data_IF_152979276731
#
_entry.id   IF_152979276731
#
_cell.length_a   1.000
_cell.length_b   1.000
_cell.length_c   1.000
_cell.angle_alpha   90.00
_cell.angle_beta   90.00
_cell.angle_gamma   90.00
#
_symmetry.space_group_name_H-M   'P 1'
#
loop_
_entity.id
_entity.type
_entity.pdbx_description
1 polymer ?
#
# COMPACT_ATOMS: atom_id res chain seq x y z
N UNK A 1 -4.51 -51.87 35.84
CA UNK A 1 -3.79 -50.47 35.65
C UNK A 1 -3.15 -50.80 34.42
N UNK A 2 -3.30 -49.55 33.38
CA UNK A 2 -2.24 -49.47 32.39
C UNK A 2 -3.64 -49.31 30.63
N UNK A 3 -4.57 -48.77 31.39
CA UNK A 3 -5.96 -48.29 29.69
C UNK A 3 -6.12 -47.13 30.14
N UNK A 4 -6.41 -46.68 31.19
CA UNK A 4 -7.81 -45.55 31.25
C UNK A 4 -6.46 -44.17 31.35
N UNK A 5 -4.83 -44.81 32.34
CA UNK A 5 -4.35 -43.72 31.93
C UNK A 5 -3.63 -43.13 30.57
N UNK A 6 -3.37 -43.77 29.64
CA UNK A 6 -3.52 -43.77 28.80
C UNK A 6 -4.14 -42.64 27.64
N UNK A 7 -5.46 -42.98 27.50
CA UNK A 7 -6.64 -42.29 27.37
C UNK A 7 -6.78 -40.86 28.01
N UNK A 8 -6.24 -40.62 28.83
CA UNK A 8 -6.41 -39.19 29.71
C UNK A 8 -4.85 -38.34 29.24
N UNK A 9 -3.88 -39.25 28.73
CA UNK A 9 -2.68 -38.18 28.44
C UNK A 9 -2.78 -38.07 26.85
N UNK A 10 -3.56 -38.69 26.13
CA UNK A 10 -3.90 -39.30 24.76
C UNK A 10 -5.22 -37.50 24.42
N UNK A 11 -6.02 -37.21 25.20
CA UNK A 11 -6.95 -36.12 24.81
C UNK A 11 -6.43 -34.98 25.40
N UNK A 12 -5.63 -35.07 26.88
CA UNK A 12 -4.91 -33.83 26.97
C UNK A 12 -3.78 -33.08 25.78
N UNK A 13 -2.87 -34.14 25.35
CA UNK A 13 -2.28 -33.92 24.24
C UNK A 13 -3.24 -33.18 22.70
N UNK A 14 -4.41 -33.83 22.26
CA UNK A 14 -4.96 -32.93 21.41
C UNK A 14 -5.73 -31.66 21.67
N UNK A 15 -6.11 -31.52 23.24
CA UNK A 15 -6.82 -29.98 23.67
C UNK A 15 -6.17 -29.30 23.68
N UNK A 16 -4.33 -29.54 23.71
CA UNK A 16 -3.56 -28.33 24.13
C UNK A 16 -2.61 -28.30 22.02
N UNK A 17 -3.41 -29.00 21.25
CA UNK A 17 -3.09 -28.17 19.42
C UNK A 17 -4.04 -27.49 19.11
N UNK A 18 -5.51 -27.32 19.80
CA UNK A 18 -6.49 -26.09 19.46
C UNK A 18 -6.46 -24.64 19.81
N UNK A 19 -5.65 -24.28 21.09
CA UNK A 19 -4.93 -23.28 21.75
C UNK A 19 -4.22 -22.49 20.53
N UNK A 20 -3.34 -23.41 19.64
CA UNK A 20 -2.24 -22.79 18.77
C UNK A 20 -3.27 -21.78 17.19
N UNK A 21 -4.32 -21.70 17.29
CA UNK A 21 -5.10 -21.10 16.09
C UNK A 21 -5.50 -19.84 16.72
N UNK A 22 -4.76 -18.61 17.14
CA UNK A 22 -5.37 -17.37 17.31
C UNK A 22 -4.01 -16.32 17.44
N UNK A 23 -2.79 -16.87 17.48
CA UNK A 23 -1.79 -16.06 17.15
C UNK A 23 -2.08 -15.17 15.46
N UNK A 24 -2.11 -13.69 16.67
CA UNK A 24 -2.15 -12.45 15.89
C UNK A 24 -0.69 -12.92 14.99
N UNK A 25 -0.85 -12.91 13.52
CA UNK A 25 0.26 -12.95 12.56
C UNK A 25 1.14 -11.49 13.09
N UNK A 26 2.19 -11.86 14.24
CA UNK A 26 3.18 -10.91 13.90
C UNK A 26 4.36 -11.84 13.23
N UNK A 27 3.65 -11.86 11.74
CA UNK A 27 4.57 -11.96 10.77
C UNK A 27 5.92 -10.76 10.80
N UNK A 28 6.91 -10.79 11.10
CA UNK A 28 8.12 -10.86 10.52
C UNK A 28 7.89 -10.59 8.51
N UNK A 29 7.30 -9.60 8.18
CA UNK A 29 7.20 -10.02 6.68
C UNK A 29 8.66 -9.31 6.42
N UNK A 30 9.18 -10.18 6.18
CA UNK A 30 10.08 -10.03 5.00
C UNK A 30 9.44 -10.01 4.06
N UNK A 31 9.69 -8.69 3.12
CA UNK A 31 8.96 -8.34 1.92
C UNK A 31 9.05 -9.48 1.06
N UNK A 32 8.10 -9.92 0.32
CA UNK A 32 7.78 -11.48 -0.09
C UNK A 32 8.40 -10.67 -1.78
N UNK A 33 9.96 -11.57 -1.95
CA UNK A 33 9.84 -10.76 -3.37
C UNK A 33 8.88 -10.66 -4.36
N UNK A 34 8.16 -9.35 -4.49
CA UNK A 34 7.19 -9.10 -4.91
C UNK A 34 7.59 -8.86 -6.55
N UNK A 35 6.97 -9.74 -7.24
CA UNK A 35 7.62 -10.17 -8.87
C UNK A 35 7.11 -8.52 -9.42
N UNK A 36 8.22 -8.42 -10.22
CA UNK A 36 7.67 -7.46 -11.33
C UNK A 36 6.71 -7.60 -12.17
N UNK A 37 5.90 -6.38 -12.80
CA UNK A 37 4.51 -6.32 -14.11
C UNK A 37 3.38 -7.44 -13.48
N UNK A 38 3.86 -7.42 -11.76
CA UNK A 38 2.19 -7.71 -10.89
C UNK A 38 1.89 -6.93 -9.99
N UNK A 39 0.76 -6.36 -9.71
CA UNK A 39 -0.14 -5.86 -8.33
C UNK A 39 -0.83 -6.60 -7.77
N UNK A 40 -1.39 -6.18 -5.97
CA UNK A 40 -1.77 -7.12 -5.08
C UNK A 40 -2.53 -5.60 -4.17
N UNK A 41 -3.08 -5.98 -3.19
CA UNK A 41 -3.45 -5.25 -2.36
C UNK A 41 -2.21 -4.45 -1.61
N UNK A 42 -1.20 -5.87 -1.00
CA UNK A 42 -0.08 -5.89 -0.17
C UNK A 42 0.49 -4.00 -0.97
N UNK A 43 0.22 -3.95 -2.17
CA UNK A 43 1.72 -2.93 -2.78
C UNK A 43 0.27 -1.31 -2.54
N UNK A 44 -0.89 -1.68 -1.63
CA UNK A 44 -1.43 -0.39 -1.77
C UNK A 44 -0.98 0.13 -0.09
N UNK A 45 0.19 0.04 0.35
CA UNK A 45 0.61 -0.19 1.82
C UNK A 45 1.95 1.01 1.56
N UNK A 46 2.33 1.86 2.46
CA UNK A 46 3.57 2.38 2.95
C UNK A 46 4.42 1.92 4.19
N UNK A 47 5.47 1.53 4.75
CA UNK A 47 6.07 1.25 5.36
C UNK A 47 7.18 2.51 6.17
N UNK A 48 7.52 2.84 7.53
CA UNK A 48 8.61 3.04 7.94
C UNK A 48 9.62 1.75 7.76
N UNK A 49 10.96 3.14 7.44
CA UNK A 49 11.80 2.45 6.62
C UNK A 49 12.60 1.42 7.56
N UNK A 50 12.88 1.86 8.83
CA UNK A 50 13.47 1.56 9.72
C UNK A 50 12.81 0.30 10.79
N UNK A 51 11.37 0.22 10.30
CA UNK A 51 10.56 -0.39 11.33
C UNK A 51 9.61 -1.04 10.34
N UNK A 52 9.28 -2.41 9.90
CA UNK A 52 8.72 -2.86 8.58
C UNK A 52 7.51 -3.36 9.35
N UNK A 53 6.89 -3.41 11.01
CA UNK A 53 5.91 -3.30 11.27
C UNK A 53 4.54 -2.43 11.38
N UNK A 54 5.47 -0.90 11.47
CA UNK A 54 4.80 0.21 11.59
C UNK A 54 4.14 0.56 10.18
N UNK A 55 2.98 0.16 9.29
CA UNK A 55 2.53 0.26 8.15
C UNK A 55 1.27 1.26 8.09
N UNK A 56 0.96 2.00 6.84
CA UNK A 56 -0.72 2.36 6.76
C UNK A 56 -1.04 1.50 5.34
N UNK A 57 -1.94 1.38 5.36
CA UNK A 57 -2.59 0.74 4.15
C UNK A 57 -3.61 1.47 4.01
N UNK A 58 -4.11 1.52 2.55
CA UNK A 58 -5.60 1.87 1.69
C UNK A 58 -6.40 0.81 2.88
N UNK A 59 -7.54 1.06 3.07
CA UNK A 59 -8.93 1.18 3.70
C UNK A 59 -8.43 1.09 5.32
N UNK A 60 -7.46 1.63 6.08
CA UNK A 60 -7.10 1.76 6.88
C UNK A 60 -7.70 2.98 7.68
N UNK A 61 -8.27 2.54 9.23
CA UNK A 61 -9.31 3.68 9.62
C UNK A 61 -8.27 5.40 9.91
N UNK A 62 -8.71 6.06 9.90
CA UNK A 62 -7.71 7.07 10.36
C UNK A 62 -6.92 7.30 11.46
N UNK A 63 -7.85 6.67 12.56
CA UNK A 63 -7.30 6.33 14.10
C UNK A 63 -6.73 5.66 13.87
N UNK A 64 -6.04 4.09 13.58
CA UNK A 64 -5.39 3.16 13.23
C UNK A 64 -4.14 3.94 12.38
N UNK A 65 -4.05 4.73 10.97
CA UNK A 65 -2.99 5.37 10.59
C UNK A 65 -2.32 6.64 11.77
N UNK A 66 -3.13 7.18 12.84
CA UNK A 66 -2.47 8.18 13.51
C UNK A 66 -1.82 7.52 14.61
N UNK A 67 -2.03 5.84 14.82
CA UNK A 67 -1.08 5.40 16.08
C UNK A 67 0.42 5.21 15.19
N UNK A 68 0.53 5.13 14.02
CA UNK A 68 1.52 4.99 13.14
C UNK A 68 2.38 6.66 12.76
N UNK A 69 1.42 7.67 12.06
CA UNK A 69 1.94 8.67 11.62
C UNK A 69 2.03 10.18 12.81
N UNK A 70 1.28 9.79 13.95
CA UNK A 70 0.96 10.85 14.73
C UNK A 70 -0.30 11.20 14.29
N UNK A 71 -0.73 12.47 15.05
CA UNK A 71 -1.50 13.82 15.01
C UNK A 71 -1.26 14.17 13.90
N UNK A 72 -2.64 14.44 12.82
CA UNK A 72 -2.51 14.40 11.51
C UNK A 72 -2.89 16.04 11.68
N UNK A 73 -2.38 17.25 10.69
CA UNK A 73 -2.64 18.00 10.27
C UNK A 73 -3.62 18.41 9.23
N UNK A 74 -4.86 19.11 9.59
CA UNK A 74 -6.24 19.26 8.33
C UNK A 74 -5.79 19.89 6.95
N UNK A 75 -5.73 19.89 5.45
CA UNK A 75 -6.01 20.39 5.19
C UNK A 75 -6.55 20.89 4.40
N UNK A 76 -6.96 20.26 3.15
CA UNK A 76 -7.98 19.78 2.15
C UNK A 76 -9.07 19.36 3.11
N UNK A 77 -10.10 19.54 3.05
CA UNK A 77 -10.95 18.45 3.34
C UNK A 77 -11.04 16.93 2.99
N UNK A 78 -10.80 16.22 4.53
CA UNK A 78 -10.51 14.99 4.49
C UNK A 78 -9.05 14.43 4.32
N UNK A 79 -7.84 15.48 3.70
CA UNK A 79 -6.85 15.27 3.46
C UNK A 79 -5.88 15.68 4.98
N UNK A 80 -5.05 14.79 5.61
CA UNK A 80 -4.57 15.31 6.38
C UNK A 80 -3.04 15.29 6.46
N UNK A 81 -1.78 15.98 6.57
CA UNK A 81 -0.47 15.74 6.69
C UNK A 81 0.25 15.66 8.21
N UNK A 82 0.91 14.89 8.12
CA UNK A 82 1.65 14.07 9.54
C UNK A 82 3.20 15.01 9.74
N UNK A 83 3.67 15.42 10.64
CA UNK A 83 4.92 15.64 10.82
C UNK A 83 6.00 14.53 10.01
N UNK A 84 5.87 13.40 9.58
CA UNK A 84 7.05 12.71 8.81
C UNK A 84 6.57 13.12 7.39
N UNK A 85 5.92 14.06 6.83
CA UNK A 85 6.24 14.55 5.46
C UNK A 85 4.33 13.26 4.87
N UNK A 86 3.97 12.48 5.08
CA UNK A 86 3.39 12.31 4.97
C UNK A 86 2.05 12.46 4.46
N UNK A 87 1.25 12.51 3.41
CA UNK A 87 -0.46 12.71 3.49
C UNK A 87 -1.35 11.87 3.18
N UNK A 88 -2.43 11.97 3.74
CA UNK A 88 -3.32 10.91 3.79
C UNK A 88 -4.60 11.45 3.60
N UNK A 89 -5.42 10.95 2.27
CA UNK A 89 -6.53 11.21 1.78
C UNK A 89 -7.54 10.10 2.42
N UNK A 90 -8.57 10.54 3.37
CA UNK A 90 -9.54 10.03 3.91
C UNK A 90 -11.04 10.09 3.05
N UNK A 91 -11.55 8.83 3.16
CA UNK A 91 -13.36 8.80 2.43
C UNK A 91 -13.85 7.96 3.62
N UNK A 92 -14.57 8.13 4.02
CA UNK A 92 -15.78 7.49 5.16
C UNK A 92 -14.78 6.76 5.98
N UNK A 93 -13.68 7.87 6.69
CA UNK A 93 -12.45 7.47 7.88
C UNK A 93 -12.17 6.40 7.14
N UNK A 94 -11.75 6.22 5.95
CA UNK A 94 -11.05 4.95 5.35
C UNK A 94 -9.64 5.86 4.35
N UNK A 95 -8.35 5.43 4.83
CA UNK A 95 -7.59 5.95 4.00
C UNK A 95 -7.42 5.12 2.65
N UNK A 96 -8.08 6.29 1.79
CA UNK A 96 -8.01 5.97 -0.15
C UNK A 96 -6.84 6.97 -0.81
N UNK A 97 -5.93 7.59 -0.74
CA UNK A 97 -4.88 7.85 -0.88
C UNK A 97 -3.64 8.00 0.23
N UNK A 98 -2.45 7.67 -0.31
CA UNK A 98 -1.35 7.77 0.89
C UNK A 98 -0.13 7.91 -0.11
N UNK A 99 0.36 9.57 0.05
CA UNK A 99 1.39 10.22 -0.79
C UNK A 99 2.54 10.51 -0.01
N UNK A 100 3.77 10.26 -0.62
CA UNK A 100 5.11 10.35 0.00
C UNK A 100 5.34 11.63 -0.55
N UNK A 101 5.88 12.70 0.39
CA UNK A 101 6.37 13.86 -0.17
C UNK A 101 7.91 14.23 -0.28
N UNK A 102 8.89 14.70 -0.46
CA UNK A 102 10.17 15.59 -0.62
C UNK A 102 10.44 15.14 1.30
N UNK A 103 9.50 15.63 2.20
CA UNK A 103 9.78 15.26 3.80
C UNK A 103 10.37 14.09 4.15
N UNK A 104 9.33 13.23 3.28
CA UNK A 104 9.64 11.58 3.66
C UNK A 104 10.85 10.55 3.42
N UNK A 105 12.21 11.28 2.69
CA UNK A 105 13.11 10.68 2.08
C UNK A 105 13.94 9.96 3.36
N UNK A 106 13.67 8.34 3.25
CA UNK A 106 14.54 7.64 4.25
C UNK A 106 13.41 7.58 5.21
N UNK A 107 12.12 7.96 5.43
CA UNK A 107 11.41 8.02 6.59
C UNK A 107 10.58 6.76 5.88
N UNK A 108 10.25 6.44 5.29
CA UNK A 108 8.51 6.22 4.40
C UNK A 108 9.19 5.28 3.30
N UNK A 109 8.67 4.00 2.90
CA UNK A 109 8.94 3.20 1.09
C UNK A 109 7.43 2.77 1.52
N UNK A 110 7.14 2.18 -0.20
CA UNK A 110 6.35 1.42 -0.07
C UNK A 110 6.34 -0.47 -0.15
N UNK A 111 5.49 -0.86 0.07
CA UNK A 111 5.49 -2.43 0.53
C UNK A 111 6.67 -3.04 -0.37
N UNK A 112 7.06 -2.40 -1.61
CA UNK A 112 8.00 -3.00 -2.72
C UNK A 112 9.37 -2.21 -2.55
N UNK A 113 9.11 -1.05 -1.80
CA UNK A 113 10.21 -0.17 -1.26
C UNK A 113 10.78 1.14 -2.39
N UNK A 114 9.75 1.44 -2.63
CA UNK A 114 9.74 2.94 -3.96
C UNK A 114 9.47 4.01 -2.61
N UNK A 115 10.42 4.81 -2.82
CA UNK A 115 10.64 5.87 -1.86
C UNK A 115 11.21 7.09 -2.71
N UNK A 116 10.79 8.76 -2.10
CA UNK A 116 11.32 9.92 -2.57
C UNK A 116 12.60 9.56 -2.81
N UNK A 117 13.07 10.34 -3.79
CA UNK A 117 14.59 10.01 -4.49
C UNK A 117 14.84 9.11 -5.44
N UNK A 118 14.11 8.24 -5.80
CA UNK A 118 14.52 7.30 -6.67
C UNK A 118 14.28 7.49 -7.54
N UNK A 119 15.08 7.19 -8.60
CA UNK A 119 14.97 7.14 -10.45
C UNK A 119 13.84 6.12 -11.18
N UNK A 120 13.24 7.22 -12.13
CA UNK A 120 12.16 6.61 -12.59
C UNK A 120 12.59 4.81 -13.43
N UNK A 121 13.98 4.74 -13.32
CA UNK A 121 14.44 3.40 -14.05
C UNK A 121 14.60 2.68 -12.32
N UNK A 122 15.05 2.88 -11.11
CA UNK A 122 14.69 2.27 -9.97
C UNK A 122 13.15 1.70 -9.41
N UNK A 123 12.38 2.56 -9.92
CA UNK A 123 10.90 2.34 -9.82
C UNK A 123 10.02 1.48 -10.79
N UNK A 124 10.64 0.98 -11.90
CA UNK A 124 10.59 0.42 -12.87
C UNK A 124 11.49 -1.12 -12.71
N UNK A 125 12.46 -1.19 -12.00
CA UNK A 125 12.97 -2.37 -11.57
C UNK A 125 12.28 -3.08 -10.22
N UNK A 126 11.55 -2.23 -9.52
CA UNK A 126 10.94 -2.67 -8.38
C UNK A 126 8.97 -3.27 -8.90
N UNK A 127 8.50 -2.27 -9.79
CA UNK A 127 6.93 -2.95 -10.44
C UNK A 127 7.24 -3.24 -11.94
N UNK A 128 7.95 -3.24 -12.15
CA UNK A 128 8.21 -3.95 -13.86
C UNK A 128 7.54 -2.67 -14.90
N UNK A 129 8.28 -3.11 -16.26
CA UNK A 129 8.20 -1.76 -17.48
C UNK A 129 7.10 -2.64 -18.36
N UNK A 130 6.66 -3.20 -18.16
CA UNK A 130 5.20 -4.02 -19.40
C UNK A 130 4.25 -2.72 -18.86
N UNK A 131 4.09 -2.68 -18.00
CA UNK A 131 2.70 -2.06 -17.39
C UNK A 131 2.95 -0.12 -17.11
N UNK A 132 4.30 -0.31 -17.42
CA UNK A 132 4.69 1.64 -16.49
C UNK A 132 4.43 2.17 -17.82
N UNK A 133 3.29 3.39 -17.65
CA UNK A 133 2.46 4.39 -18.31
C UNK A 133 3.17 5.73 -18.12
N UNK A 134 4.17 6.14 -18.33
CA UNK A 134 5.18 6.90 -18.39
C UNK A 134 4.46 8.18 -19.59
N UNK A 135 4.10 9.26 -18.63
CA UNK A 135 3.78 11.23 -19.34
C UNK A 135 5.21 11.74 -19.48
N UNK A 136 6.46 11.25 -20.58
CA UNK A 136 7.61 11.63 -20.81
C UNK A 136 8.36 11.46 -19.48
N UNK A 137 9.12 12.98 -19.10
CA UNK A 137 10.29 12.30 -18.13
C UNK A 137 9.25 12.74 -16.92
N UNK A 138 8.07 13.28 -16.72
CA UNK A 138 7.41 14.40 -15.64
C UNK A 138 7.12 13.06 -14.68
N UNK A 139 6.07 12.23 -14.84
CA UNK A 139 5.28 11.33 -14.03
C UNK A 139 5.52 9.32 -14.95
N UNK A 140 5.26 8.79 -13.84
CA UNK A 140 4.96 7.35 -14.43
C UNK A 140 4.28 6.52 -13.21
N UNK A 141 3.26 5.70 -14.20
CA UNK A 141 1.71 5.26 -13.21
C UNK A 141 1.67 4.06 -14.14
N UNK A 142 0.97 2.99 -12.92
CA UNK A 142 0.89 1.95 -12.67
C UNK A 142 -0.62 2.08 -12.90
N UNK A 143 -1.05 0.55 -13.09
CA UNK A 143 -2.78 0.86 -12.99
C UNK A 143 -3.25 -0.69 -12.26
N UNK A 144 -3.96 -1.10 -11.57
CA UNK A 144 -4.93 -2.45 -11.42
C UNK A 144 -6.01 -2.23 -11.13
N UNK A 145 -6.94 -3.26 -11.99
CA UNK A 145 -8.00 -3.11 -11.74
C UNK A 145 -8.54 -4.57 -10.47
N UNK A 146 -8.72 -4.04 -9.54
CA UNK A 146 -9.07 -4.88 -8.20
C UNK A 146 -10.19 -6.04 -8.85
N UNK A 147 -11.40 -5.43 -9.42
CA UNK A 147 -12.47 -6.75 -9.92
C UNK A 147 -11.88 -8.34 -10.48
N UNK A 148 -10.64 -7.94 -11.37
CA UNK A 148 -10.36 -8.85 -12.89
C UNK A 148 -9.08 -8.95 -11.90
N UNK A 149 -8.71 -8.63 -11.19
CA UNK A 149 -6.97 -8.61 -10.57
C UNK A 149 -5.97 -8.89 -11.71
N UNK A 150 -6.31 -7.82 -12.34
CA UNK A 150 -5.18 -7.32 -13.06
C UNK A 150 -4.56 -6.14 -13.72
N UNK A 151 -3.24 -6.24 -13.71
CA UNK A 151 -2.68 -4.99 -14.34
C UNK A 151 -3.10 -4.51 -15.52
N UNK A 152 -3.26 -3.24 -15.49
CA UNK A 152 -4.21 -2.33 -17.06
C UNK A 152 -2.80 -1.78 -17.98
N UNK A 153 -3.00 -1.86 -19.47
CA UNK A 153 -2.35 -1.45 -20.33
C UNK A 153 -2.87 0.36 -20.28
N UNK A 154 -2.15 0.95 -20.99
CA UNK A 154 -2.48 1.95 -21.34
C UNK A 154 -3.65 2.42 -21.92
N UNK A 155 -3.87 1.62 -23.12
CA UNK A 155 -5.36 1.66 -24.01
C UNK A 155 -6.70 1.15 -23.35
N UNK A 156 -6.43 0.48 -22.16
CA UNK A 156 -7.73 0.20 -21.00
C UNK A 156 -7.62 0.64 -19.83
N UNK A 157 -6.81 1.81 -19.71
CA UNK A 157 -7.33 2.83 -18.79
C UNK A 157 -8.12 4.12 -19.12
N UNK A 158 -9.22 4.01 -19.19
CA UNK A 158 -10.60 5.32 -19.80
C UNK A 158 -11.00 5.60 -18.15
N UNK A 159 -10.09 6.21 -17.64
CA UNK A 159 -10.83 6.84 -16.04
C UNK A 159 -12.29 7.84 -16.42
N UNK A 160 -12.33 8.22 -17.04
CA UNK A 160 -13.61 9.28 -17.55
C UNK A 160 -14.74 8.55 -18.16
N UNK A 161 -14.50 7.20 -18.35
CA UNK A 161 -15.55 6.52 -18.41
C UNK A 161 -16.49 5.52 -17.13
N UNK A 162 -15.90 5.70 -16.23
CA UNK A 162 -16.11 5.09 -15.19
C UNK A 162 -17.06 5.95 -13.94
N UNK A 163 -17.81 4.99 -13.33
CA UNK A 163 -18.67 5.61 -12.59
C UNK A 163 -17.55 6.03 -11.25
N UNK A 164 -18.35 6.75 -9.94
CA UNK A 164 -17.68 7.02 -8.93
C UNK A 164 -17.27 5.55 -7.99
N UNK A 165 -18.53 4.81 -7.96
CA UNK A 165 -18.04 3.35 -7.17
C UNK A 165 -17.26 2.37 -8.38
N UNK A 166 -16.98 2.21 -9.89
CA UNK A 166 -16.04 1.80 -10.43
C UNK A 166 -14.98 1.75 -10.29
N UNK A 167 -14.29 3.66 -10.12
CA UNK A 167 -13.61 4.10 -9.97
C UNK A 167 -12.89 3.40 -8.63
N UNK A 168 -13.44 3.05 -7.67
CA UNK A 168 -12.93 2.89 -6.35
C UNK A 168 -12.18 1.35 -6.00
N UNK A 169 -12.75 0.80 -7.42
CA UNK A 169 -11.60 -0.60 -7.98
C UNK A 169 -10.31 -0.70 -8.66
N UNK A 170 -10.25 0.53 -9.17
CA UNK A 170 -8.81 0.84 -9.97
C UNK A 170 -7.83 1.42 -8.71
N UNK A 171 -6.92 0.56 -8.46
CA UNK A 171 -5.68 1.13 -7.68
C UNK A 171 -4.88 1.50 -8.38
N UNK A 172 -3.91 2.44 -8.12
CA UNK A 172 -2.59 2.90 -8.87
C UNK A 172 -1.87 3.43 -7.75
N UNK A 173 -0.37 3.38 -8.24
CA UNK A 173 0.97 3.84 -8.03
C UNK A 173 0.93 5.00 -9.27
N UNK A 174 1.24 6.35 -8.40
CA UNK A 174 1.83 7.33 -9.42
C UNK A 174 2.78 8.19 -8.93
N UNK A 175 3.87 8.38 -9.65
CA UNK A 175 5.40 9.33 -9.55
C UNK A 175 5.48 10.19 -10.20
N UNK A 176 6.07 11.24 -9.41
CA UNK A 176 6.06 12.59 -10.35
C UNK A 176 7.64 12.66 -9.81
N UNK A 177 8.76 13.20 -10.89
CA UNK A 177 10.02 13.08 -10.48
C UNK A 177 10.47 15.23 -11.02
N UNK A 178 11.25 15.22 -10.03
CA UNK A 178 12.04 16.18 -10.38
C UNK A 178 13.07 16.39 -12.03
N UNK A 179 13.64 17.54 -12.48
CA UNK A 179 14.50 18.22 -13.44
C UNK A 179 15.49 16.93 -13.28
N UNK A 180 16.19 16.50 -12.10
CA UNK A 180 17.27 15.15 -12.10
C UNK A 180 16.71 14.11 -12.23
N UNK A 181 15.35 13.70 -12.50
CA UNK A 181 14.79 12.31 -12.53
C UNK A 181 14.66 11.79 -11.37
N UNK A 182 14.44 12.40 -10.55
CA UNK A 182 14.48 12.17 -9.03
C UNK A 182 13.09 12.56 -8.69
N UNK A 183 12.28 10.93 -7.84
CA UNK A 183 10.73 11.14 -7.50
C UNK A 183 10.77 11.98 -6.59
N UNK A 184 9.98 13.53 -6.26
CA UNK A 184 9.48 13.47 -5.48
C UNK A 184 8.48 13.64 -4.95
N UNK A 185 7.38 12.78 -5.76
CA UNK A 185 5.93 12.26 -4.96
C UNK A 185 6.06 10.71 -5.57
N UNK A 186 5.27 10.47 -4.69
CA UNK A 186 5.38 8.47 -4.77
C UNK A 186 3.50 8.50 -4.16
N UNK A 187 2.88 8.44 -4.71
CA UNK A 187 1.42 8.00 -4.59
C UNK A 187 0.60 6.62 -4.71
N UNK A 188 0.25 6.06 -3.61
CA UNK A 188 -0.54 5.05 -3.87
C UNK A 188 -2.33 5.50 -3.64
N UNK A 189 -3.06 5.49 -4.28
CA UNK A 189 -4.33 5.47 -4.16
C UNK A 189 -5.38 5.01 -5.37
N UNK A 190 -6.71 5.00 -4.94
CA UNK A 190 -7.86 4.52 -5.52
C UNK A 190 -8.04 5.73 -7.04
N UNK A 191 -8.58 5.25 -8.14
CA UNK A 191 -9.29 6.27 -8.95
C UNK A 191 -10.13 6.80 -8.59
N UNK A 192 -11.06 7.37 -7.94
CA UNK A 192 -12.10 7.79 -7.28
C UNK A 192 -11.35 8.92 -6.76
N UNK A 193 -10.63 8.54 -5.42
CA UNK A 193 -9.72 9.75 -5.39
C UNK A 193 -8.64 10.75 -6.27
N UNK A 194 -7.87 9.74 -7.25
CA UNK A 194 -6.88 10.26 -8.28
C UNK A 194 -8.16 11.24 -9.41
N UNK A 195 -9.26 10.74 -9.53
CA UNK A 195 -10.27 11.59 -10.09
C UNK A 195 -10.98 13.05 -9.44
N UNK A 196 -10.66 12.87 -7.81
CA UNK A 196 -10.79 14.15 -6.85
C UNK A 196 -10.05 15.33 -7.42
N UNK A 197 -8.88 14.80 -7.23
CA UNK A 197 -7.97 16.23 -7.83
C UNK A 197 -7.64 16.71 -9.19
N UNK A 198 -8.36 16.24 -10.41
CA UNK A 198 -8.55 17.04 -11.63
C UNK A 198 -9.61 18.02 -11.61
#
# INVERSE_FOLDING_TARGET
MKIKQIYIIFTATIVLLILAGCSSSSGVIRSAEMEPDTFSEQDMAIYKADNSKERISYGMSRKDAEKVLGTGNEGLPNSYTYESGVSVLYREDKAVAITLRVNTEGIYRTARGAHVGMTSSAIKELYGEKYAIAEGDQSMEYYYDTKTATMLERSEVNMNSLSGEELVDIHLLSTAYNAEGKAVFVILMDGQAANTFK
#
